data_IF_160172639311
#
_entry.id   IF_160172639311
#
_cell.length_a   1.000
_cell.length_b   1.000
_cell.length_c   1.000
_cell.angle_alpha   90.00
_cell.angle_beta   90.00
_cell.angle_gamma   90.00
#
_symmetry.space_group_name_H-M   'P 1'
#
loop_
_entity.id
_entity.type
_entity.pdbx_description
1 polymer ?
#
# COMPACT_ATOMS: atom_id res chain seq x y z
N UNK A 1 13.74 2.22 16.63
CA UNK A 1 13.25 2.09 15.20
C UNK A 1 14.41 0.47 15.57
N UNK A 2 13.65 -0.52 14.38
CA UNK A 2 14.16 -1.69 14.55
C UNK A 2 14.56 -1.70 12.68
N UNK A 3 15.87 -2.66 12.87
CA UNK A 3 15.99 -2.58 11.42
C UNK A 3 14.99 -3.25 10.13
N UNK A 4 14.11 -3.90 10.90
CA UNK A 4 13.02 -4.41 9.95
C UNK A 4 12.22 -2.88 9.54
N UNK A 5 11.75 -2.12 10.71
CA UNK A 5 10.98 -0.62 10.32
C UNK A 5 11.76 0.02 9.09
N UNK A 6 13.13 0.05 8.80
CA UNK A 6 13.86 0.81 8.19
C UNK A 6 13.73 -0.23 6.74
N UNK A 7 13.91 -1.31 6.86
CA UNK A 7 13.73 -1.98 5.72
C UNK A 7 12.44 -2.05 5.13
N UNK A 8 11.61 -1.72 5.59
CA UNK A 8 10.37 -1.83 4.99
C UNK A 8 10.23 -0.49 4.44
N UNK A 9 10.82 1.08 5.04
CA UNK A 9 10.34 2.16 4.37
C UNK A 9 11.05 2.36 3.42
N UNK A 10 12.60 1.91 3.59
CA UNK A 10 13.50 1.38 2.25
C UNK A 10 12.77 0.89 1.00
N UNK A 11 12.10 -0.80 0.92
CA UNK A 11 11.35 -1.58 0.14
C UNK A 11 10.68 -0.51 -0.40
N UNK A 12 9.79 0.67 0.32
CA UNK A 12 8.59 1.15 -0.20
C UNK A 12 9.27 2.38 -1.13
N UNK A 13 10.42 3.05 -0.68
CA UNK A 13 11.03 4.24 -1.42
C UNK A 13 11.42 3.58 -2.67
N UNK A 14 12.24 2.65 -2.86
CA UNK A 14 12.49 1.64 -4.04
C UNK A 14 11.42 1.20 -5.29
N UNK A 15 10.40 1.43 -4.44
CA UNK A 15 9.17 0.48 -5.28
C UNK A 15 8.00 1.94 -5.52
N UNK A 16 8.37 3.31 -5.17
CA UNK A 16 7.66 4.50 -5.31
C UNK A 16 7.19 5.09 -6.42
N UNK A 17 7.31 4.49 -7.77
CA UNK A 17 7.42 4.80 -9.43
C UNK A 17 6.10 4.10 -9.61
N UNK A 18 5.54 3.11 -8.89
CA UNK A 18 4.61 2.24 -9.19
C UNK A 18 3.10 2.56 -9.02
N UNK A 19 1.85 3.28 -9.86
CA UNK A 19 0.44 3.44 -9.92
C UNK A 19 -0.11 2.42 -8.98
N UNK A 20 0.35 1.29 -8.45
CA UNK A 20 -0.45 0.05 -8.42
C UNK A 20 0.00 -0.01 -6.69
N UNK A 21 1.07 0.51 -6.12
CA UNK A 21 1.50 0.52 -4.95
C UNK A 21 1.40 1.90 -3.79
N UNK A 22 0.86 1.98 -2.42
CA UNK A 22 0.67 3.29 -2.00
C UNK A 22 1.72 3.98 -1.73
N UNK A 23 2.36 4.96 -2.04
CA UNK A 23 3.00 5.84 -1.91
C UNK A 23 3.60 5.96 -0.62
N UNK A 24 4.58 5.50 -0.25
CA UNK A 24 5.53 6.17 0.88
C UNK A 24 6.18 7.49 1.07
N UNK A 25 6.08 8.55 1.54
CA UNK A 25 6.35 10.08 1.68
C UNK A 25 7.70 10.12 2.89
N UNK A 26 7.66 9.29 3.40
CA UNK A 26 8.58 9.27 4.86
C UNK A 26 8.66 8.39 5.83
N UNK A 27 9.53 8.95 7.58
CA UNK A 27 8.97 8.42 8.52
C UNK A 27 9.40 10.17 9.11
N UNK A 28 8.19 10.30 10.04
CA UNK A 28 8.26 10.95 11.29
C UNK A 28 8.28 10.79 12.80
N UNK A 29 8.19 11.33 13.52
CA UNK A 29 8.24 10.82 15.10
C UNK A 29 6.96 11.31 15.89
N UNK A 30 6.29 10.39 16.67
CA UNK A 30 5.23 11.32 17.54
C UNK A 30 6.08 11.92 18.26
N UNK A 31 5.62 12.89 19.12
CA UNK A 31 6.45 14.26 19.69
C UNK A 31 6.07 13.29 21.18
N UNK A 32 5.04 12.48 21.81
CA UNK A 32 4.93 12.40 22.61
C UNK A 32 5.23 10.97 23.16
N UNK A 33 5.12 10.32 22.38
CA UNK A 33 5.91 8.64 22.39
C UNK A 33 6.85 8.05 21.88
N UNK A 34 8.13 9.36 21.13
CA UNK A 34 9.00 9.00 20.77
C UNK A 34 9.36 7.75 19.45
N UNK A 35 7.67 7.43 19.14
CA UNK A 35 7.53 6.38 18.75
C UNK A 35 7.90 6.98 16.66
N UNK A 36 8.44 6.18 16.36
CA UNK A 36 8.74 6.74 14.37
C UNK A 36 7.68 6.12 13.48
N UNK A 37 6.93 6.81 12.61
CA UNK A 37 5.70 6.48 12.00
C UNK A 37 6.06 6.93 10.72
N UNK A 38 5.44 5.79 9.69
CA UNK A 38 5.52 5.90 8.64
C UNK A 38 4.50 6.53 7.89
N UNK A 39 4.51 8.00 7.26
CA UNK A 39 3.64 8.73 6.32
C UNK A 39 3.55 8.07 4.92
N UNK A 40 2.52 7.99 4.14
CA UNK A 40 1.82 7.39 3.58
C UNK A 40 0.90 7.50 2.88
N UNK A 41 0.64 7.93 1.55
CA UNK A 41 -0.90 8.01 0.45
C UNK A 41 -2.18 7.64 1.62
N UNK A 42 -2.79 8.24 1.73
CA UNK A 42 -4.05 7.78 2.37
C UNK A 42 -5.11 7.26 1.04
N UNK A 43 -5.51 5.70 1.57
CA UNK A 43 -6.17 5.14 0.51
C UNK A 43 -7.91 5.67 1.10
N UNK A 44 -8.29 6.33 -0.07
CA UNK A 44 -9.85 7.06 0.80
C UNK A 44 -10.72 5.89 0.98
N UNK A 45 -10.96 4.91 -0.13
CA UNK A 45 -11.79 3.41 0.01
C UNK A 45 -11.55 2.73 1.20
N UNK A 46 -9.96 3.05 1.84
CA UNK A 46 -10.11 1.38 2.39
C UNK A 46 -9.17 0.37 2.05
N UNK A 47 -8.97 -0.64 2.50
CA UNK A 47 -8.74 -1.82 1.95
C UNK A 47 -9.37 -2.64 1.25
N UNK A 48 -8.96 -2.84 0.01
CA UNK A 48 -9.43 -4.18 -1.06
C UNK A 48 -10.27 -5.11 -0.01
N UNK A 49 -9.64 -5.48 1.07
CA UNK A 49 -10.47 -6.84 1.87
C UNK A 49 -11.58 -6.58 2.49
N UNK A 50 -11.85 -5.15 2.63
CA UNK A 50 -13.01 -5.02 3.70
C UNK A 50 -14.07 -4.76 2.44
N UNK A 51 -14.00 -4.06 1.45
CA UNK A 51 -14.49 -3.73 0.02
C UNK A 51 -14.70 -5.19 -0.39
N UNK A 52 -13.93 -6.12 -0.68
CA UNK A 52 -14.57 -7.34 -0.76
C UNK A 52 -15.32 -8.06 -0.34
N UNK A 53 -15.16 -8.13 1.14
CA UNK A 53 -16.35 -8.43 2.40
C UNK A 53 -17.76 -7.48 2.02
N UNK A 54 -17.59 -6.27 1.82
CA UNK A 54 -19.29 -6.11 1.54
C UNK A 54 -19.57 -5.81 0.59
N UNK A 55 -19.09 -6.13 -0.55
CA UNK A 55 -19.53 -6.12 -2.11
C UNK A 55 -19.44 -7.15 -3.03
N UNK A 56 -18.99 -7.96 -2.37
CA UNK A 56 -17.99 -9.02 -3.69
C UNK A 56 -19.32 -9.47 -4.65
N UNK A 57 -20.23 -9.55 -4.10
CA UNK A 57 -21.59 -10.06 -5.49
C UNK A 57 -21.69 -9.05 -6.36
N UNK A 58 -21.37 -7.68 -5.81
CA UNK A 58 -22.01 -6.67 -6.49
C UNK A 58 -20.86 -6.17 -6.87
N UNK A 59 -19.82 -6.55 -7.30
CA UNK A 59 -18.64 -6.29 -7.69
C UNK A 59 -18.74 -7.20 -9.26
N UNK A 60 -18.70 -6.49 -10.29
CA UNK A 60 -19.17 -7.37 -12.01
C UNK A 60 -17.58 -8.01 -11.84
N UNK A 61 -17.59 -8.71 -13.63
CA UNK A 61 -16.12 -9.81 -13.57
C UNK A 61 -14.88 -9.41 -13.93
N UNK A 62 -15.32 -8.12 -15.30
CA UNK A 62 -14.44 -7.04 -14.92
C UNK A 62 -13.26 -6.31 -14.44
N UNK A 63 -14.08 -5.73 -13.29
CA UNK A 63 -13.26 -4.93 -12.39
C UNK A 63 -12.46 -5.62 -11.28
N UNK A 64 -13.22 -7.27 -11.00
CA UNK A 64 -12.17 -8.30 -10.46
C UNK A 64 -11.36 -8.40 -11.49
N UNK A 65 -11.38 -8.67 -12.59
CA UNK A 65 -9.91 -8.56 -13.36
C UNK A 65 -8.89 -7.25 -13.13
N UNK A 66 -9.65 -6.53 -13.02
CA UNK A 66 -8.75 -4.95 -13.53
C UNK A 66 -7.99 -4.72 -11.80
N UNK A 67 -8.75 -5.77 -10.44
CA UNK A 67 -8.06 -5.71 -9.30
C UNK A 67 -6.89 -6.16 -9.39
N UNK A 68 -7.46 -7.30 -10.12
CA UNK A 68 -6.35 -8.57 -10.15
C UNK A 68 -5.09 -8.31 -10.99
N UNK A 69 -5.33 -7.58 -12.28
CA UNK A 69 -4.12 -7.05 -12.45
C UNK A 69 -3.64 -5.93 -11.76
N UNK A 70 -3.49 -4.95 -11.07
CA UNK A 70 -3.21 -3.81 -10.29
C UNK A 70 -2.62 -4.81 -8.98
N UNK A 71 -2.82 -5.72 -8.65
CA UNK A 71 -2.04 -6.31 -7.98
C UNK A 71 -0.97 -6.96 -8.32
N UNK A 72 -1.08 -7.68 -9.46
CA UNK A 72 0.13 -8.29 -10.24
C UNK A 72 1.20 -7.31 -10.88
N UNK A 73 0.36 -6.40 -11.31
CA UNK A 73 1.13 -4.77 -12.17
C UNK A 73 1.74 -4.30 -10.63
N UNK A 74 1.37 -4.17 -9.78
CA UNK A 74 2.50 -3.64 -8.29
C UNK A 74 3.32 -4.50 -8.42
N UNK A 75 3.16 -6.26 -8.61
CA UNK A 75 3.70 -6.93 -8.23
C UNK A 75 5.56 -6.95 -8.82
N UNK A 76 5.17 -6.94 -10.38
CA UNK A 76 5.92 -6.99 -11.46
C UNK A 76 7.49 -6.26 -11.65
N UNK A 77 7.31 -4.97 -11.38
CA UNK A 77 8.40 -4.08 -11.97
C UNK A 77 9.38 -4.09 -11.08
N UNK A 78 10.48 -4.81 -10.58
CA UNK A 78 11.70 -4.57 -10.16
C UNK A 78 12.88 -5.30 -11.22
N UNK A 79 13.14 -4.54 -12.41
CA UNK A 79 14.46 -5.05 -13.17
C UNK A 79 15.22 -4.20 -13.36
#
# INVERSE_FOLDING_TARGET
MTDHFLKEVISHGITSSNDFIIQCYGITRDPNTDDNIMVMEFAEDGSLHMDLRRNFDKINWQTKLERLYSIAAGHVFNY
#
